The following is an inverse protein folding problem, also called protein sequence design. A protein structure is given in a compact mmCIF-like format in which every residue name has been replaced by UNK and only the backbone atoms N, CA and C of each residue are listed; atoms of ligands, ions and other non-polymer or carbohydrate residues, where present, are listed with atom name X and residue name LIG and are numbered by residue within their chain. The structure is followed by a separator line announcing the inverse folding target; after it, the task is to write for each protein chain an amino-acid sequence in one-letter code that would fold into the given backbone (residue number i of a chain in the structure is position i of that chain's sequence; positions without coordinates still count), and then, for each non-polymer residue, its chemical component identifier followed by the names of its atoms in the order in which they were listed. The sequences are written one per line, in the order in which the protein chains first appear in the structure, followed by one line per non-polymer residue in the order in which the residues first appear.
data_IF_132089785187
#
_entry.id   IF_132089785187
#
_cell.length_a   1.000
_cell.length_b   1.000
_cell.length_c   1.000
_cell.angle_alpha   90.00
_cell.angle_beta   90.00
_cell.angle_gamma   90.00
#
_symmetry.space_group_name_H-M   'P 1'
#
loop_
_entity.id
_entity.type
_entity.pdbx_description
1 polymer ?
#
# COMPACT_ATOMS: atom_id res chain seq x y z
N UNK A 1 -58.81 55.66 53.96
CA UNK A 1 -58.82 53.59 54.35
C UNK A 1 -57.58 53.69 53.02
N UNK A 2 -56.48 53.82 53.60
CA UNK A 2 -55.27 52.99 53.20
C UNK A 2 -55.00 51.56 52.36
N UNK A 3 -55.17 51.02 51.66
CA UNK A 3 -54.07 49.84 51.04
C UNK A 3 -53.02 49.66 51.18
N UNK A 4 -52.23 49.12 51.77
CA UNK A 4 -51.07 48.46 51.21
C UNK A 4 -50.85 47.38 50.66
N UNK A 5 -50.35 47.54 49.62
CA UNK A 5 -49.42 46.53 48.92
C UNK A 5 -48.08 46.18 49.02
N UNK A 6 -47.87 44.64 49.30
CA UNK A 6 -46.58 44.94 49.94
C UNK A 6 -45.86 44.12 48.01
N UNK A 7 -44.41 44.58 48.17
CA UNK A 7 -43.67 44.68 46.55
C UNK A 7 -42.43 42.89 46.98
N UNK A 8 -43.02 41.78 46.12
CA UNK A 8 -42.33 40.84 45.97
C UNK A 8 -41.04 40.95 44.98
N UNK A 9 -39.88 41.49 45.66
CA UNK A 9 -39.11 40.97 45.25
C UNK A 9 -38.71 39.66 44.47
N UNK A 10 -38.51 39.53 43.06
CA UNK A 10 -38.35 38.71 42.04
C UNK A 10 -36.74 38.60 42.44
N UNK A 11 -36.24 37.34 42.93
CA UNK A 11 -34.98 37.01 42.60
C UNK A 11 -34.58 36.14 41.40
N UNK A 12 -34.24 36.81 39.75
CA UNK A 12 -33.39 36.33 38.84
C UNK A 12 -32.09 36.22 39.10
N UNK A 13 -32.21 34.67 39.17
CA UNK A 13 -30.84 33.66 38.99
C UNK A 13 -30.53 33.54 38.23
N UNK A 14 -29.34 34.03 37.74
CA UNK A 14 -28.69 33.67 36.06
C UNK A 14 -27.82 32.54 36.36
N UNK A 15 -28.43 31.41 35.84
CA UNK A 15 -27.46 30.08 35.63
C UNK A 15 -26.21 30.26 34.62
N UNK A 16 -25.05 30.80 34.70
CA UNK A 16 -24.00 30.81 33.70
C UNK A 16 -23.55 29.45 33.68
N UNK A 17 -24.03 28.77 32.36
CA UNK A 17 -23.85 27.47 31.89
C UNK A 17 -22.46 27.90 30.94
N UNK A 18 -21.50 27.05 32.22
CA UNK A 18 -20.28 26.79 31.34
C UNK A 18 -20.45 25.66 30.72
N UNK A 19 -20.60 25.94 29.26
CA UNK A 19 -19.97 24.79 27.87
C UNK A 19 -18.72 24.47 28.39
N UNK A 20 -18.53 22.95 28.97
CA UNK A 20 -17.33 22.77 28.54
C UNK A 20 -17.10 21.90 27.17
N UNK A 21 -16.12 22.69 26.69
CA UNK A 21 -15.61 21.92 25.14
C UNK A 21 -14.62 20.81 25.41
N UNK A 22 -15.47 19.79 24.95
CA UNK A 22 -14.53 18.20 25.76
C UNK A 22 -13.63 18.54 23.83
N UNK A 23 -12.57 18.75 24.60
CA UNK A 23 -11.41 18.25 23.18
C UNK A 23 -11.31 17.07 22.94
N UNK A 24 -11.97 16.75 21.50
CA UNK A 24 -11.55 15.63 21.05
C UNK A 24 -10.44 15.22 20.86
N UNK A 25 -9.74 13.95 21.30
CA UNK A 25 -8.45 13.55 21.11
C UNK A 25 -8.07 13.50 19.72
N UNK A 26 -7.53 14.31 19.08
CA UNK A 26 -6.58 14.02 18.14
C UNK A 26 -6.46 12.80 17.81
N UNK A 27 -6.96 11.76 16.63
CA UNK A 27 -6.54 11.06 16.13
C UNK A 27 -5.26 11.01 15.36
N UNK A 28 -4.48 10.30 16.21
CA UNK A 28 -2.74 10.60 15.69
C UNK A 28 -3.35 9.91 14.23
N UNK A 29 -2.58 10.46 13.12
CA UNK A 29 -3.01 9.84 11.31
C UNK A 29 -1.97 8.98 10.97
N UNK A 30 -2.51 7.91 10.78
CA UNK A 30 -2.53 6.38 10.96
C UNK A 30 -1.77 6.87 9.21
N UNK A 31 -1.09 5.51 8.48
CA UNK A 31 -0.82 5.40 7.48
C UNK A 31 -2.08 5.43 6.49
N UNK A 32 -2.77 5.68 5.85
CA UNK A 32 -3.39 5.33 4.32
C UNK A 32 -3.37 4.14 3.95
N UNK A 33 -4.01 3.00 3.44
CA UNK A 33 -3.92 2.08 2.49
C UNK A 33 -3.06 1.81 1.51
N UNK A 34 -3.31 2.80 0.22
CA UNK A 34 -2.21 3.36 -0.69
C UNK A 34 -0.62 3.57 0.07
N UNK A 35 -0.63 4.89 1.00
CA UNK A 35 0.77 4.84 1.39
C UNK A 35 1.12 4.03 2.41
N UNK A 36 0.95 2.66 2.56
CA UNK A 36 1.61 1.26 3.23
C UNK A 36 1.82 0.53 1.77
N UNK A 37 1.04 0.38 0.89
CA UNK A 37 1.54 -0.06 -0.68
C UNK A 37 2.56 0.34 -1.51
N UNK A 38 2.92 1.70 -1.79
CA UNK A 38 3.61 2.61 -1.46
C UNK A 38 4.97 2.49 -1.11
N UNK A 39 4.74 1.92 0.24
CA UNK A 39 5.88 1.98 1.21
C UNK A 39 6.53 0.62 0.67
N UNK A 40 5.93 -0.50 0.71
CA UNK A 40 6.57 -1.65 -0.28
C UNK A 40 6.50 -1.61 -1.11
N UNK A 41 6.41 -1.13 -2.28
CA UNK A 41 6.28 -1.16 -3.39
C UNK A 41 7.93 -0.76 -3.75
N UNK A 42 8.33 0.56 -2.78
CA UNK A 42 9.38 1.15 -2.82
C UNK A 42 10.44 0.33 -1.71
N UNK A 43 10.32 -0.27 -1.05
CA UNK A 43 10.93 -1.56 -0.40
C UNK A 43 11.90 -2.57 -0.72
N UNK A 44 10.75 -2.80 -1.84
CA UNK A 44 10.21 -4.15 -2.77
C UNK A 44 11.96 -4.07 -3.58
N UNK A 45 12.21 -3.17 -4.32
CA UNK A 45 13.60 -2.90 -4.97
C UNK A 45 14.99 -3.10 -4.06
N UNK A 46 14.92 -2.54 -2.94
CA UNK A 46 15.83 -2.63 -2.13
C UNK A 46 15.88 -4.21 -1.50
N UNK A 47 15.15 -5.68 -1.59
CA UNK A 47 15.04 -6.46 -0.99
C UNK A 47 15.22 -7.58 -1.88
N UNK A 48 14.68 -7.30 -3.15
CA UNK A 48 14.60 -8.48 -4.28
C UNK A 48 15.95 -8.34 -4.85
N UNK A 49 17.08 -9.48 -5.35
CA UNK A 49 17.92 -9.43 -6.05
C UNK A 49 17.50 -9.60 -7.41
N UNK A 50 18.26 -8.74 -8.70
CA UNK A 50 18.16 -8.61 -10.06
C UNK A 50 19.45 -9.44 -10.45
N UNK A 51 19.30 -10.39 -11.34
CA UNK A 51 20.26 -11.42 -12.25
C UNK A 51 21.24 -10.44 -13.05
N UNK A 52 22.12 -10.29 -12.82
CA UNK A 52 23.38 -9.20 -13.92
C UNK A 52 22.41 -7.72 -13.72
N UNK A 53 22.38 -7.06 -12.68
CA UNK A 53 21.81 -6.01 -12.35
C UNK A 53 22.45 -5.52 -11.19
N UNK A 54 23.03 -4.71 -10.74
CA UNK A 54 24.08 -3.97 -9.54
C UNK A 54 22.71 -3.13 -8.70
N UNK A 55 21.73 -2.69 -9.30
CA UNK A 55 19.97 -2.23 -8.99
C UNK A 55 19.20 -2.07 -9.86
N UNK A 56 17.78 -2.31 -9.32
CA UNK A 56 16.43 -2.52 -9.91
C UNK A 56 16.29 -0.94 -9.35
N UNK A 57 15.73 -0.42 -10.94
CA UNK A 57 15.33 1.15 -11.00
C UNK A 57 13.85 1.57 -11.00
N UNK A 58 13.37 0.83 -12.03
CA UNK A 58 12.03 1.29 -12.34
C UNK A 58 11.26 0.75 -11.80
N UNK A 59 9.50 1.50 -11.65
CA UNK A 59 8.32 0.68 -10.93
C UNK A 59 7.70 1.22 -12.12
N UNK A 60 7.19 0.36 -12.86
CA UNK A 60 6.21 0.20 -13.13
C UNK A 60 4.41 0.38 -12.52
N UNK A 61 3.33 0.98 -13.34
CA UNK A 61 1.81 0.52 -12.67
C UNK A 61 1.08 1.09 -13.52
N UNK A 62 -0.04 0.11 -13.72
CA UNK A 62 -1.54 -0.11 -14.89
C UNK A 62 -2.11 1.20 -14.75
N UNK A 63 -1.98 1.75 -13.25
CA UNK A 63 -3.12 2.79 -13.58
C UNK A 63 -2.82 4.38 -12.59
N UNK A 64 -2.95 5.33 -12.94
CA UNK A 64 -2.78 6.43 -11.95
C UNK A 64 -4.15 6.56 -10.55
N UNK A 65 -3.73 5.89 -10.06
CA UNK A 65 -4.19 5.67 -8.07
C UNK A 65 -4.01 6.49 -7.15
N UNK A 66 -4.29 6.13 -6.10
CA UNK A 66 -3.86 6.47 -4.61
C UNK A 66 -2.82 6.37 -4.67
N UNK A 67 -2.54 4.93 -4.58
CA UNK A 67 -0.94 4.12 -4.52
C UNK A 67 -0.23 4.74 -5.96
N UNK A 68 -0.50 4.93 -6.79
CA UNK A 68 0.35 5.70 -7.36
C UNK A 68 1.11 6.64 -7.03
N UNK A 69 0.23 7.38 -6.44
CA UNK A 69 0.34 9.16 -5.89
C UNK A 69 1.11 9.06 -4.98
N UNK A 70 0.68 8.24 -3.97
CA UNK A 70 1.62 7.66 -2.66
C UNK A 70 3.10 7.14 -3.19
N UNK A 71 3.19 6.48 -4.42
CA UNK A 71 4.56 6.17 -4.97
C UNK A 71 5.34 7.52 -5.17
N UNK A 72 4.71 8.07 -6.10
CA UNK A 72 5.18 9.17 -6.63
C UNK A 72 6.12 10.61 -5.45
N UNK A 73 4.92 10.61 -4.37
CA UNK A 73 4.95 11.39 -3.17
C UNK A 73 6.59 10.82 -2.82
N UNK A 74 6.77 9.88 -2.25
CA UNK A 74 8.02 8.68 -1.71
C UNK A 74 9.09 9.23 -2.63
N UNK A 75 8.63 8.99 -3.88
CA UNK A 75 9.78 8.85 -4.77
C UNK A 75 10.33 10.52 -4.74
N UNK A 76 9.96 11.49 -4.96
CA UNK A 76 9.82 12.89 -4.61
C UNK A 76 10.62 13.80 -3.81
N UNK A 77 10.57 13.06 -2.43
CA UNK A 77 10.96 13.27 -1.26
C UNK A 77 12.42 12.79 -1.06
N UNK A 78 13.04 11.87 -1.93
CA UNK A 78 14.26 10.70 -1.97
C UNK A 78 15.31 11.65 -2.89
N UNK A 79 16.40 12.17 -1.58
CA UNK A 79 17.19 13.01 -2.72
C UNK A 79 18.51 12.04 -3.45
N UNK A 80 18.38 10.80 -2.92
CA UNK A 80 19.16 9.55 -3.43
C UNK A 80 19.00 8.28 -4.02
N UNK A 81 17.68 8.54 -4.74
CA UNK A 81 16.88 7.17 -5.26
C UNK A 81 16.80 7.24 -6.49
N UNK A 82 17.77 6.44 -7.47
CA UNK A 82 17.32 6.59 -8.78
C UNK A 82 16.18 5.64 -9.06
N UNK A 83 15.28 5.83 -8.26
CA UNK A 83 13.81 5.14 -8.77
C UNK A 83 13.38 6.02 -9.60
N UNK A 84 12.65 5.22 -10.61
CA UNK A 84 12.10 5.79 -11.46
C UNK A 84 10.70 5.75 -11.53
N UNK A 85 9.18 6.11 -11.30
CA UNK A 85 7.95 5.41 -11.61
C UNK A 85 7.27 5.74 -13.42
N UNK A 86 7.12 4.47 -13.84
CA UNK A 86 6.47 5.10 -14.89
C UNK A 86 4.48 4.46 -15.24
N UNK A 87 3.80 4.96 -15.43
CA UNK A 87 2.56 5.05 -15.66
C UNK A 87 2.18 4.22 -16.98
N UNK A 88 1.97 3.38 -16.99
CA UNK A 88 1.61 2.32 -18.28
C UNK A 88 0.51 3.02 -18.96
N UNK A 89 0.56 3.58 -20.34
CA UNK A 89 -0.60 4.12 -21.48
C UNK A 89 -1.83 2.99 -21.57
N UNK A 90 -0.95 1.61 -21.74
CA UNK A 90 -1.87 0.06 -21.77
C UNK A 90 -0.82 -1.17 -21.59
N UNK A 91 -1.18 -1.65 -20.98
CA UNK A 91 -1.16 -3.58 -20.00
C UNK A 91 -0.37 -3.79 -21.47
N UNK A 92 -0.41 -3.46 -23.33
CA UNK A 92 -0.12 -4.55 -24.41
C UNK A 92 1.21 -3.96 -24.58
N UNK A 93 2.20 -3.18 -23.63
CA UNK A 93 2.97 -2.53 -24.03
C UNK A 93 4.03 -2.27 -23.13
N UNK A 94 4.64 -3.34 -22.17
CA UNK A 94 5.80 -2.78 -21.09
C UNK A 94 6.84 -2.50 -21.63
N UNK A 95 7.42 -1.26 -21.01
CA UNK A 95 8.48 -1.15 -21.49
C UNK A 95 9.80 -1.33 -20.49
N UNK A 96 10.93 -0.93 -20.35
CA UNK A 96 11.71 -1.95 -19.10
C UNK A 96 11.41 -1.81 -17.85
N UNK A 97 10.85 -2.20 -17.25
CA UNK A 97 10.77 -2.23 -15.90
C UNK A 97 11.24 -3.30 -15.09
N UNK A 98 11.74 -3.20 -13.74
CA UNK A 98 12.05 -3.73 -12.94
C UNK A 98 10.70 -4.60 -12.29
N UNK A 99 9.94 -3.50 -11.62
CA UNK A 99 8.82 -3.94 -11.15
C UNK A 99 7.31 -3.46 -11.48
N UNK A 100 6.34 -4.05 -11.84
CA UNK A 100 5.27 -4.13 -12.46
C UNK A 100 4.28 -4.15 -11.00
N UNK A 101 3.82 -3.21 -10.64
CA UNK A 101 2.24 -3.30 -9.82
C UNK A 101 0.68 -3.16 -10.63
N UNK A 102 0.51 -4.07 -10.62
CA UNK A 102 -0.80 -4.48 -11.20
C UNK A 102 -2.19 -4.13 -9.60
N UNK A 103 -2.96 -2.78 -9.99
CA UNK A 103 -3.57 -2.55 -9.37
C UNK A 103 -5.22 -2.88 -9.55
N UNK A 104 -5.13 -3.75 -9.82
CA UNK A 104 -6.68 -4.38 -10.65
C UNK A 104 -7.14 -5.45 -9.30
N UNK A 105 -8.47 -5.77 -9.01
CA UNK A 105 -9.12 -6.95 -7.98
C UNK A 105 -8.87 -7.96 -8.62
N UNK A 106 -8.60 -8.02 -10.26
CA UNK A 106 -8.79 -9.32 -11.30
C UNK A 106 -7.31 -9.58 -11.70
N UNK A 107 -7.32 -11.40 -11.69
CA UNK A 107 -6.15 -12.06 -12.16
C UNK A 107 -6.35 -11.90 -13.75
N UNK A 108 -7.65 -11.58 -14.24
CA UNK A 108 -7.35 -11.70 -15.59
C UNK A 108 -6.36 -11.06 -16.81
N UNK A 109 -5.66 -11.96 -17.07
CA UNK A 109 -4.61 -11.62 -18.19
C UNK A 109 -3.60 -11.77 -17.54
N UNK A 110 -3.53 -11.88 -16.69
CA UNK A 110 -2.02 -12.80 -15.43
C UNK A 110 -1.64 -14.29 -16.30
N UNK A 111 -1.64 -14.23 -16.90
CA UNK A 111 -1.45 -15.65 -18.00
C UNK A 111 0.07 -16.07 -17.80
N UNK A 112 0.88 -16.09 -16.62
CA UNK A 112 1.84 -16.84 -16.29
C UNK A 112 3.23 -16.43 -17.34
N UNK A 113 3.10 -15.14 -18.38
CA UNK A 113 3.91 -14.86 -19.24
C UNK A 113 4.76 -13.80 -18.44
N UNK A 114 4.97 -14.03 -17.38
CA UNK A 114 5.67 -13.17 -16.38
C UNK A 114 7.29 -12.54 -17.05
N UNK A 115 7.61 -11.35 -18.12
CA UNK A 115 8.99 -11.19 -18.54
C UNK A 115 9.78 -11.60 -17.30
N UNK A 116 11.31 -12.46 -17.78
CA UNK A 116 12.28 -12.47 -17.36
C UNK A 116 12.92 -11.32 -16.48
N UNK A 117 13.11 -10.91 -15.31
CA UNK A 117 13.54 -10.32 -14.22
C UNK A 117 12.52 -9.21 -13.90
N UNK A 118 11.50 -9.08 -14.31
CA UNK A 118 10.09 -8.66 -13.81
C UNK A 118 9.68 -8.92 -12.41
N UNK A 119 10.01 -7.91 -11.33
CA UNK A 119 8.84 -8.23 -10.37
C UNK A 119 7.60 -7.88 -10.55
N UNK A 120 6.61 -8.70 -10.32
CA UNK A 120 5.12 -8.62 -10.46
C UNK A 120 4.17 -8.52 -8.75
N UNK A 121 3.55 -7.36 -8.58
CA UNK A 121 2.68 -7.46 -7.10
C UNK A 121 1.63 -6.93 -7.97
N UNK A 122 0.62 -7.69 -7.21
CA UNK A 122 -0.58 -7.44 -7.19
C UNK A 122 -1.52 -7.18 -5.95
N UNK A 123 -2.81 -6.72 -6.21
CA UNK A 123 -3.89 -6.28 -5.46
C UNK A 123 -4.86 -7.41 -4.90
N UNK A 124 -4.80 -8.54 -5.72
CA UNK A 124 -6.04 -9.12 -6.72
C UNK A 124 -5.51 -10.82 -5.77
N UNK A 125 -6.43 -11.06 -4.68
CA UNK A 125 -6.66 -12.08 -3.70
C UNK A 125 -6.45 -13.44 -4.66
N UNK A 126 -5.27 -14.34 -4.15
CA UNK A 126 -4.93 -15.43 -5.10
C UNK A 126 -4.00 -15.22 -6.21
N UNK A 127 -3.50 -14.14 -6.25
CA UNK A 127 -2.70 -13.65 -7.26
C UNK A 127 -1.00 -14.77 -7.36
N UNK A 128 -0.70 -14.91 -6.03
CA UNK A 128 0.82 -15.24 -5.71
C UNK A 128 0.33 -16.86 -5.78
N UNK A 129 -0.67 -17.46 -5.81
CA UNK A 129 -1.54 -19.26 -5.60
C UNK A 129 -1.84 -18.86 -7.70
N UNK A 130 -1.71 -17.96 -8.50
CA UNK A 130 -1.99 -18.50 -9.60
C UNK A 130 -0.79 -18.25 -10.25
N UNK A 131 0.67 -17.39 -9.82
CA UNK A 131 1.70 -17.55 -10.55
C UNK A 131 2.48 -16.41 -10.61
N UNK A 132 1.55 -15.49 -9.87
CA UNK A 132 2.13 -13.97 -9.23
C UNK A 132 3.08 -14.16 -8.47
N UNK A 133 4.01 -13.11 -8.18
CA UNK A 133 5.34 -13.11 -7.24
C UNK A 133 5.23 -12.55 -6.03
N UNK A 134 4.60 -11.21 -5.81
CA UNK A 134 4.18 -10.95 -4.57
C UNK A 134 2.30 -10.44 -4.61
N UNK A 135 1.68 -10.98 -3.63
CA UNK A 135 0.53 -10.41 -3.32
C UNK A 135 0.32 -9.45 -2.10
N UNK A 136 -0.28 -8.43 -2.42
CA UNK A 136 -1.09 -7.29 -1.44
C UNK A 136 -2.32 -7.77 -0.75
N UNK A 137 -2.16 -8.36 0.53
CA UNK A 137 -3.26 -9.34 1.14
C UNK A 137 -4.00 -8.18 2.13
N UNK A 138 -4.81 -7.83 1.92
CA UNK A 138 -5.68 -7.18 2.80
C UNK A 138 -6.44 -8.45 4.16
N UNK A 139 -6.00 -8.17 5.16
CA UNK A 139 -6.06 -8.44 6.46
C UNK A 139 -6.45 -7.56 7.38
N UNK A 140 -7.87 -7.24 7.79
CA UNK A 140 -8.57 -6.03 8.90
C UNK A 140 -7.71 -4.94 8.49
N UNK A 141 -7.22 -4.45 9.43
CA UNK A 141 -6.31 -2.75 9.63
C UNK A 141 -5.20 -3.26 9.00
N UNK A 142 -4.72 -3.97 8.40
CA UNK A 142 -3.19 -4.30 7.80
C UNK A 142 -3.36 -5.06 6.26
N UNK A 143 -2.19 -4.34 5.72
CA UNK A 143 -1.14 -5.00 4.36
C UNK A 143 -0.23 -6.17 4.76
N UNK A 144 -0.80 -7.37 4.29
CA UNK A 144 0.03 -8.64 4.16
C UNK A 144 0.43 -8.82 3.33
N UNK A 145 2.08 -9.31 3.38
CA UNK A 145 2.93 -9.86 2.02
C UNK A 145 2.61 -11.14 1.68
N UNK A 146 2.09 -11.65 0.54
CA UNK A 146 1.89 -13.50 0.19
C UNK A 146 3.36 -13.66 -0.91
N UNK A 147 4.43 -14.25 -0.87
CA UNK A 147 5.48 -13.94 -1.55
C UNK A 147 5.51 -15.58 -2.48
N UNK A 148 5.34 -15.36 -3.58
CA UNK A 148 5.30 -16.80 -4.33
C UNK A 148 6.96 -16.77 -4.69
N UNK A 149 8.18 -17.65 -4.12
CA UNK A 149 9.71 -17.92 -4.18
C UNK A 149 9.73 -18.74 -5.63
N UNK A 150 8.60 -19.80 -5.84
CA UNK A 150 8.48 -20.27 -7.12
C UNK A 150 8.73 -19.42 -8.27
N UNK A 151 7.78 -18.47 -8.47
CA UNK A 151 7.40 -17.44 -9.86
C UNK A 151 8.33 -16.75 -9.55
N UNK A 152 9.06 -15.90 -8.68
CA UNK A 152 10.95 -15.23 -8.40
C UNK A 152 11.52 -16.13 -9.15
N UNK A 153 11.88 -17.39 -8.66
CA UNK A 153 13.05 -18.09 -9.14
C UNK A 153 12.97 -18.51 -10.65
N UNK A 154 11.45 -18.67 -11.07
CA UNK A 154 11.72 -19.03 -12.58
C UNK A 154 12.03 -17.18 -13.52
N UNK A 155 11.41 -16.22 -12.87
CA UNK A 155 11.69 -15.26 -13.22
C UNK A 155 13.49 -14.64 -13.09
N UNK A 156 14.11 -15.41 -12.41
CA UNK A 156 15.51 -15.98 -11.91
C UNK A 156 15.72 -14.34 -10.83
N UNK A 157 14.38 -13.67 -10.22
CA UNK A 157 14.49 -12.84 -8.86
C UNK A 157 15.04 -13.49 -7.78
N UNK A 158 15.31 -12.83 -6.63
CA UNK A 158 15.89 -14.06 -5.57
C UNK A 158 14.94 -12.64 -4.11
N UNK A 159 14.56 -13.24 -3.55
CA UNK A 159 13.55 -12.20 -2.17
C UNK A 159 14.88 -12.48 -1.07
N UNK A 160 15.14 -11.15 -0.73
CA UNK A 160 15.79 -11.10 0.83
C UNK A 160 15.20 -11.77 1.93
N UNK A 161 16.15 -12.68 2.27
CA UNK A 161 15.71 -13.66 3.66
C UNK A 161 15.25 -12.42 4.86
N UNK A 162 15.53 -11.22 4.88
CA UNK A 162 14.46 -9.83 5.74
C UNK A 162 13.33 -9.52 5.27
N UNK A 163 13.18 -10.34 4.02
CA UNK A 163 11.59 -9.70 3.09
C UNK A 163 11.01 -10.90 3.24
N UNK A 164 11.45 -12.19 3.25
CA UNK A 164 10.89 -13.63 3.76
C UNK A 164 10.13 -13.54 5.16
N UNK A 165 10.84 -12.99 6.20
CA UNK A 165 10.81 -12.74 7.17
C UNK A 165 9.37 -12.55 7.70
N UNK A 166 8.69 -11.77 6.85
CA UNK A 166 7.88 -10.46 6.90
C UNK A 166 6.57 -10.82 5.77
N UNK A 167 6.49 -11.93 5.32
CA UNK A 167 5.82 -12.42 4.43
C UNK A 167 4.71 -14.02 5.13
N UNK A 168 4.35 -14.05 3.97
CA UNK A 168 3.33 -15.70 4.04
C UNK A 168 3.94 -16.30 3.02
N UNK A 169 4.94 -17.15 2.99
CA UNK A 169 5.81 -17.67 1.52
C UNK A 169 5.10 -19.12 1.58
N UNK A 170 4.72 -18.82 -0.14
CA UNK A 170 4.20 -19.83 -1.32
C UNK A 170 5.69 -20.66 -1.40
N UNK A 171 5.77 -21.57 -0.82
CA UNK A 171 6.81 -22.67 -1.81
C UNK A 171 6.74 -23.15 -3.43
N UNK A 172 7.58 -23.40 -3.88
CA UNK A 172 7.54 -24.15 -5.40
C UNK A 172 6.68 -25.09 -5.17
N UNK A 173 5.53 -25.06 -5.80
CA UNK A 173 4.72 -26.42 -5.87
C UNK A 173 5.90 -27.13 -6.96
N UNK A 174 6.49 -28.00 -6.83
CA UNK A 174 7.09 -28.60 -7.91
C UNK A 174 5.98 -29.28 -9.06
N UNK A 175 5.82 -28.83 -10.33
CA UNK A 175 5.35 -29.55 -11.26
C UNK A 175 6.07 -30.61 -11.14
N UNK A 176 5.95 -31.81 -10.44
CA UNK A 176 6.44 -33.39 -11.06
C UNK A 176 5.81 -33.08 -12.41
N UNK A 177 7.06 -33.50 -12.85
CA UNK A 177 7.49 -34.72 -14.58
C UNK A 177 6.72 -35.43 -15.27
#
# INVERSE_FOLDING_TARGET
MRAFIPLRSVLLLTALGVSGLAAQPAATPGFTEPEIKAAFLTHLMGFVSWPGQQQAKTICVEEDDATTQAVDSILSTRVDAELELIILASADELPPCDLLYMNSDTTEGVDGQFHRGVLTVADADGFAQQGGMVEFQRKANRIALIINTGAMHEAGLTASSRLLALATVIPTTGREI
#
